data_IF_623587299331
#
_entry.id   IF_623587299331
#
_cell.length_a   1.000
_cell.length_b   1.000
_cell.length_c   1.000
_cell.angle_alpha   90.00
_cell.angle_beta   90.00
_cell.angle_gamma   90.00
#
_symmetry.space_group_name_H-M   'P 1'
#
loop_
_entity.id
_entity.type
_entity.pdbx_description
1 polymer ?
#
# COMPACT_ATOMS: atom_id res chain seq x y z
N UNK A 1 -81.29 -34.16 -24.78
CA UNK A 1 -81.06 -33.54 -25.48
C UNK A 1 -80.01 -32.16 -25.49
N UNK A 2 -78.83 -31.74 -25.28
CA UNK A 2 -78.42 -30.31 -25.79
C UNK A 2 -78.38 -29.47 -24.65
N UNK A 3 -77.93 -28.67 -23.56
CA UNK A 3 -76.45 -28.37 -24.42
C UNK A 3 -75.53 -27.92 -23.04
N UNK A 4 -74.26 -28.09 -23.05
CA UNK A 4 -73.63 -28.04 -22.05
C UNK A 4 -73.06 -26.49 -22.04
N UNK A 5 -73.24 -25.75 -20.81
CA UNK A 5 -72.62 -24.24 -20.24
C UNK A 5 -71.54 -24.84 -19.33
N UNK A 6 -70.31 -24.82 -19.92
CA UNK A 6 -69.31 -24.69 -18.56
C UNK A 6 -68.30 -22.84 -18.40
N UNK A 7 -68.65 -22.65 -17.26
CA UNK A 7 -68.13 -22.08 -16.70
C UNK A 7 -66.44 -22.08 -16.59
N UNK A 8 -65.67 -21.41 -17.34
CA UNK A 8 -64.31 -21.40 -17.61
C UNK A 8 -63.95 -19.61 -16.04
N UNK A 9 -63.45 -20.59 -15.65
CA UNK A 9 -62.05 -19.81 -14.35
C UNK A 9 -60.89 -19.60 -15.37
N UNK A 10 -60.23 -18.17 -14.87
CA UNK A 10 -59.12 -17.59 -15.68
C UNK A 10 -57.88 -18.58 -15.15
N UNK A 11 -57.31 -19.28 -15.69
CA UNK A 11 -56.05 -19.86 -15.43
C UNK A 11 -54.97 -18.35 -15.31
N UNK A 12 -54.69 -18.24 -13.95
CA UNK A 12 -53.58 -17.63 -13.30
C UNK A 12 -52.41 -17.98 -14.13
N UNK A 13 -51.49 -17.43 -15.09
CA UNK A 13 -50.59 -17.26 -15.76
C UNK A 13 -49.10 -17.60 -14.34
N UNK A 14 -48.24 -18.69 -14.42
CA UNK A 14 -47.32 -18.52 -13.36
C UNK A 14 -45.88 -17.64 -14.40
N UNK A 15 -45.12 -16.88 -13.34
CA UNK A 15 -44.37 -16.12 -13.97
C UNK A 15 -42.79 -17.05 -14.42
N UNK A 16 -42.60 -17.20 -15.52
CA UNK A 16 -41.04 -17.63 -16.14
C UNK A 16 -40.12 -17.62 -15.10
N UNK A 17 -39.22 -18.59 -14.48
CA UNK A 17 -37.81 -17.65 -13.56
C UNK A 17 -37.35 -17.18 -14.33
N UNK A 18 -36.93 -15.20 -13.55
CA UNK A 18 -36.29 -14.44 -14.49
C UNK A 18 -34.53 -15.15 -14.23
N UNK A 19 -33.92 -15.18 -15.28
CA UNK A 19 -32.51 -15.72 -15.92
C UNK A 19 -31.56 -14.86 -14.89
N UNK A 20 -31.13 -15.12 -13.51
CA UNK A 20 -30.41 -14.05 -13.04
C UNK A 20 -29.05 -13.74 -14.11
N UNK A 21 -29.04 -12.38 -13.98
CA UNK A 21 -27.82 -11.75 -14.55
C UNK A 21 -26.56 -12.21 -14.52
N UNK A 22 -25.95 -12.37 -15.29
CA UNK A 22 -24.24 -12.63 -14.80
C UNK A 22 -23.47 -11.52 -14.75
N UNK A 23 -23.45 -11.58 -12.91
CA UNK A 23 -22.18 -10.13 -12.50
C UNK A 23 -21.27 -10.11 -12.83
N UNK A 24 -20.76 -9.18 -13.79
CA UNK A 24 -19.69 -8.82 -14.73
C UNK A 24 -18.65 -9.28 -13.61
N UNK A 25 -17.61 -9.69 -14.15
CA UNK A 25 -16.13 -10.81 -13.29
C UNK A 25 -15.52 -9.61 -13.70
N UNK A 26 -15.01 -8.81 -13.34
CA UNK A 26 -14.00 -8.20 -13.13
C UNK A 26 -12.60 -8.62 -14.31
N UNK A 27 -12.12 -7.94 -14.91
CA UNK A 27 -11.45 -8.87 -16.39
C UNK A 27 -10.21 -9.51 -15.49
N UNK A 28 -10.24 -10.93 -15.77
CA UNK A 28 -8.85 -11.14 -15.24
C UNK A 28 -7.82 -10.47 -16.12
N UNK A 29 -6.55 -9.76 -15.13
CA UNK A 29 -5.54 -9.45 -15.90
C UNK A 29 -5.23 -10.38 -17.10
N UNK A 30 -4.77 -9.57 -18.36
CA UNK A 30 -4.54 -10.33 -19.33
C UNK A 30 -3.18 -10.91 -18.98
N UNK A 31 -2.23 -11.83 -19.14
CA UNK A 31 -1.06 -12.52 -18.92
C UNK A 31 0.08 -11.62 -19.90
N UNK A 32 0.83 -11.01 -18.97
CA UNK A 32 1.95 -9.81 -19.43
C UNK A 32 1.87 -8.53 -19.26
N UNK A 33 0.57 -8.17 -18.88
CA UNK A 33 0.28 -6.63 -18.03
C UNK A 33 1.12 -6.43 -17.07
N UNK A 34 2.14 -5.34 -16.35
CA UNK A 34 2.53 -5.46 -15.37
C UNK A 34 1.61 -4.63 -14.41
N UNK A 35 1.24 -5.76 -12.86
CA UNK A 35 0.51 -5.20 -12.19
C UNK A 35 0.95 -4.38 -11.51
N UNK A 36 -0.24 -2.88 -10.64
CA UNK A 36 -0.18 -1.94 -10.15
C UNK A 36 0.86 -2.12 -8.85
N UNK A 37 0.44 -3.24 -8.04
CA UNK A 37 1.40 -3.62 -6.98
C UNK A 37 2.58 -4.63 -7.36
N UNK A 38 3.24 -4.21 -8.62
CA UNK A 38 4.81 -5.00 -8.83
C UNK A 38 5.49 -3.60 -8.51
N UNK A 39 5.32 -2.29 -8.84
CA UNK A 39 5.81 -1.00 -8.46
C UNK A 39 4.94 0.20 -7.55
N UNK A 40 4.77 -0.67 -6.93
CA UNK A 40 3.10 0.42 -5.77
C UNK A 40 3.63 1.85 -5.69
N UNK A 41 5.12 2.34 -5.42
CA UNK A 41 5.54 3.39 -5.30
C UNK A 41 5.12 4.24 -6.47
N UNK A 42 5.87 3.29 -7.94
CA UNK A 42 5.68 4.39 -9.23
C UNK A 42 4.47 4.74 -9.43
N UNK A 43 3.60 3.03 -9.35
CA UNK A 43 2.42 3.73 -9.62
C UNK A 43 1.44 4.44 -8.58
N UNK A 44 1.45 4.71 -7.48
CA UNK A 44 1.49 5.61 -6.40
C UNK A 44 1.45 7.17 -6.97
N UNK A 45 2.92 7.41 -7.18
CA UNK A 45 3.21 8.45 -7.57
C UNK A 45 3.29 9.29 -8.88
N UNK A 46 2.71 8.40 -9.78
CA UNK A 46 2.37 8.72 -11.05
C UNK A 46 0.57 8.56 -10.89
N UNK A 47 -0.13 7.97 -10.05
CA UNK A 47 -1.46 8.24 -10.03
C UNK A 47 -1.92 9.04 -8.41
N UNK A 48 -2.64 8.41 -7.82
CA UNK A 48 -3.26 9.42 -6.89
C UNK A 48 -2.23 10.06 -6.03
N UNK A 49 -1.06 9.63 -5.90
CA UNK A 49 0.01 10.60 -5.18
C UNK A 49 0.67 11.15 -6.00
N UNK A 50 0.42 11.67 -7.13
CA UNK A 50 1.00 12.49 -8.49
C UNK A 50 1.52 13.46 -7.62
N UNK A 51 0.90 14.53 -6.63
CA UNK A 51 0.98 15.63 -5.90
C UNK A 51 2.43 15.86 -4.71
N UNK A 52 2.67 14.15 -4.61
CA UNK A 52 4.17 14.24 -4.02
C UNK A 52 5.22 13.53 -4.68
N UNK A 53 5.18 13.30 -6.17
CA UNK A 53 6.35 13.13 -6.89
C UNK A 53 7.40 14.06 -7.07
N UNK A 54 8.15 13.92 -6.73
CA UNK A 54 9.86 14.66 -6.69
C UNK A 54 10.33 13.81 -8.13
N UNK A 55 10.29 14.58 -9.05
CA UNK A 55 11.05 13.52 -9.83
C UNK A 55 12.55 14.42 -11.01
N UNK A 56 13.28 13.09 -11.15
CA UNK A 56 14.88 13.38 -11.67
C UNK A 56 14.76 12.49 -12.72
N UNK A 57 14.83 12.41 -14.15
CA UNK A 57 14.43 12.00 -15.38
C UNK A 57 13.50 10.76 -14.78
N UNK A 58 14.00 9.10 -14.96
CA UNK A 58 12.80 8.28 -15.16
C UNK A 58 12.62 8.06 -13.51
N UNK A 59 13.25 8.37 -12.34
CA UNK A 59 13.37 8.48 -10.79
C UNK A 59 12.02 9.34 -10.40
N UNK A 60 11.35 8.32 -9.82
CA UNK A 60 10.65 9.77 -8.29
C UNK A 60 10.80 9.29 -7.44
N UNK A 61 10.42 9.90 -6.68
CA UNK A 61 10.48 9.63 -5.07
C UNK A 61 9.51 10.45 -4.22
N UNK A 62 9.03 9.94 -3.22
CA UNK A 62 8.15 10.82 -2.20
C UNK A 62 9.14 12.23 -1.62
N UNK A 63 8.55 13.41 -0.91
CA UNK A 63 9.45 14.41 0.07
C UNK A 63 10.01 13.14 0.88
N UNK A 64 10.96 13.49 1.16
CA UNK A 64 12.02 12.86 2.63
C UNK A 64 11.26 12.78 4.04
N UNK A 65 10.99 14.03 3.67
CA UNK A 65 9.67 13.99 5.29
C UNK A 65 8.26 13.35 5.62
N UNK A 66 7.86 12.93 3.89
CA UNK A 66 6.86 12.30 3.98
C UNK A 66 7.40 11.09 4.23
N UNK A 67 7.89 10.12 3.51
CA UNK A 67 8.49 8.45 3.04
C UNK A 67 9.87 8.35 2.22
N UNK A 68 10.65 7.24 2.86
CA UNK A 68 11.89 7.13 2.32
C UNK A 68 11.31 6.38 0.82
N UNK A 69 10.10 6.29 0.25
CA UNK A 69 10.08 4.84 -0.44
C UNK A 69 10.64 6.00 -2.49
N UNK A 70 11.30 5.43 -3.13
CA UNK A 70 12.15 5.50 -4.22
C UNK A 70 11.13 4.58 -4.80
N UNK A 71 11.23 5.23 -6.45
CA UNK A 71 10.50 4.72 -7.66
C UNK A 71 11.46 4.92 -8.81
N UNK A 72 12.11 3.27 -9.31
CA UNK A 72 13.11 3.38 -10.49
C UNK A 72 12.76 2.54 -11.30
N UNK A 73 13.26 2.69 -12.19
CA UNK A 73 13.03 1.19 -13.35
C UNK A 73 13.32 -0.23 -12.77
N UNK A 74 12.87 -1.02 -13.58
CA UNK A 74 13.24 -2.67 -13.24
C UNK A 74 14.78 -2.70 -13.31
N UNK A 75 15.16 -2.10 -14.50
CA UNK A 75 17.07 -2.39 -14.64
C UNK A 75 17.47 -1.26 -15.14
N UNK A 76 17.53 -0.27 -13.80
CA UNK A 76 18.48 1.14 -13.74
C UNK A 76 19.67 1.00 -14.67
N UNK A 77 19.63 2.26 -15.29
CA UNK A 77 21.07 2.34 -16.45
C UNK A 77 21.76 3.36 -15.62
N UNK A 78 22.92 3.64 -16.29
CA UNK A 78 24.25 4.45 -15.69
C UNK A 78 23.28 5.98 -15.85
N UNK A 79 22.47 6.46 -16.25
CA UNK A 79 21.88 7.75 -16.39
C UNK A 79 20.92 7.95 -14.73
N UNK A 80 19.65 6.54 -14.65
CA UNK A 80 18.91 6.14 -13.26
C UNK A 80 20.02 6.43 -12.56
N UNK A 81 20.77 5.43 -12.59
CA UNK A 81 21.80 6.35 -10.88
C UNK A 81 22.51 6.90 -11.03
N UNK A 82 22.60 7.66 -12.10
CA UNK A 82 23.33 9.50 -11.66
C UNK A 82 22.05 10.10 -11.21
N UNK A 83 20.76 9.87 -11.75
CA UNK A 83 19.63 10.36 -11.21
C UNK A 83 19.19 10.54 -9.63
N UNK A 84 19.38 8.66 -9.08
CA UNK A 84 19.64 8.57 -7.63
C UNK A 84 20.77 8.76 -7.00
N UNK A 85 21.88 9.27 -7.44
CA UNK A 85 22.96 9.97 -6.59
C UNK A 85 22.39 11.34 -6.17
N UNK A 86 22.28 11.87 -7.55
CA UNK A 86 21.72 13.49 -7.39
C UNK A 86 20.84 13.76 -6.28
N UNK A 87 19.42 12.51 -6.42
CA UNK A 87 18.50 12.64 -5.38
C UNK A 87 18.79 12.76 -3.81
N UNK A 88 19.49 11.42 -3.81
CA UNK A 88 19.99 10.64 -2.56
C UNK A 88 21.16 12.56 -1.75
N UNK A 89 22.13 13.06 -2.42
CA UNK A 89 22.77 13.82 -2.15
C UNK A 89 24.28 13.44 -2.26
N UNK A 90 25.46 13.82 -2.68
CA UNK A 90 26.90 13.38 -1.68
C UNK A 90 26.72 12.47 -0.69
N UNK A 91 27.09 11.23 -0.30
CA UNK A 91 27.03 10.28 0.80
C UNK A 91 25.98 10.10 1.29
N UNK A 92 24.72 10.66 0.56
CA UNK A 92 23.30 10.95 1.35
C UNK A 92 22.65 8.92 0.80
N UNK A 93 21.58 9.03 1.56
CA UNK A 93 20.93 7.66 1.64
C UNK A 93 19.53 7.54 1.02
N UNK A 94 19.33 6.55 -0.01
CA UNK A 94 17.98 6.69 -0.82
C UNK A 94 17.76 5.19 -0.34
N UNK A 95 16.06 4.94 0.06
CA UNK A 95 15.08 3.77 0.22
C UNK A 95 14.58 3.42 -1.28
N UNK A 96 15.19 2.23 -1.52
CA UNK A 96 14.90 1.27 -3.24
C UNK A 96 14.13 0.07 -2.43
N UNK A 97 13.16 -0.29 -3.52
CA UNK A 97 12.41 -1.80 -3.71
C UNK A 97 13.63 -2.47 -4.72
N UNK A 98 13.07 -3.65 -4.98
CA UNK A 98 13.67 -4.90 -5.09
C UNK A 98 14.19 -4.38 -6.32
N UNK A 99 16.17 -4.75 -6.46
CA UNK A 99 16.48 -4.34 -7.71
C UNK A 99 16.95 -5.48 -8.25
N UNK A 100 17.25 -5.96 -9.66
CA UNK A 100 17.38 -7.11 -10.33
C UNK A 100 18.73 -7.07 -10.59
N UNK A 101 19.60 -6.19 -10.70
CA UNK A 101 20.71 -6.31 -10.40
C UNK A 101 21.25 -5.23 -9.25
N UNK A 102 22.73 -5.79 -9.09
CA UNK A 102 23.36 -5.25 -7.64
C UNK A 102 23.83 -3.63 -8.63
N UNK A 103 23.88 -2.52 -7.32
CA UNK A 103 24.23 -1.24 -7.60
C UNK A 103 25.47 -1.19 -8.14
N UNK A 104 26.03 -0.58 -9.11
CA UNK A 104 27.41 0.01 -9.38
C UNK A 104 28.15 0.24 -8.42
N UNK A 105 29.49 0.06 -9.02
CA UNK A 105 30.71 0.77 -8.06
C UNK A 105 30.64 2.01 -7.15
N UNK A 106 31.04 2.09 -6.53
CA UNK A 106 30.76 3.38 -4.88
C UNK A 106 28.96 3.22 -4.69
N UNK A 107 28.57 2.65 -4.60
CA UNK A 107 27.38 2.53 -3.91
C UNK A 107 27.36 1.25 -2.72
N UNK A 108 27.17 1.79 -1.71
CA UNK A 108 27.04 1.09 -0.48
C UNK A 108 25.79 0.35 -0.29
N UNK A 109 25.79 -0.90 0.14
CA UNK A 109 24.12 -1.36 0.46
C UNK A 109 24.26 -1.25 2.15
N UNK A 110 23.50 -0.06 2.82
CA UNK A 110 23.68 -0.01 4.07
C UNK A 110 22.67 -0.95 4.78
N UNK A 111 21.48 -1.50 4.15
CA UNK A 111 20.46 -2.02 4.70
C UNK A 111 19.85 -2.98 3.78
N UNK A 112 19.17 -4.42 3.38
CA UNK A 112 18.68 -5.55 2.84
C UNK A 112 17.53 -6.09 3.17
N UNK A 113 16.30 -5.80 3.91
CA UNK A 113 15.29 -6.35 4.16
C UNK A 113 14.49 -7.50 3.44
N UNK A 114 14.20 -8.70 3.55
CA UNK A 114 13.58 -9.65 2.66
C UNK A 114 11.77 -9.31 3.39
N UNK A 115 10.93 -8.89 2.36
CA UNK A 115 10.26 -8.72 2.29
C UNK A 115 9.14 -9.97 1.84
N UNK A 116 7.28 -9.46 2.58
CA UNK A 116 6.26 -9.92 1.84
C UNK A 116 5.12 -9.48 1.05
N UNK A 117 4.75 -9.33 0.42
CA UNK A 117 3.77 -7.90 0.02
C UNK A 117 2.25 -9.41 0.18
N UNK A 118 1.64 -8.86 0.91
CA UNK A 118 -0.20 -9.51 0.49
C UNK A 118 -1.23 -8.83 0.53
N UNK A 119 -2.05 -9.74 -0.09
CA UNK A 119 -3.53 -8.66 -0.72
C UNK A 119 -4.46 -9.18 -0.18
N UNK A 120 -5.95 -8.05 0.19
CA UNK A 120 -6.84 -9.04 0.61
C UNK A 120 -7.51 -10.07 -0.49
N UNK A 121 -7.67 -10.94 0.42
CA UNK A 121 -8.58 -11.96 -0.59
C UNK A 121 -9.75 -12.28 0.28
N UNK A 122 -9.79 -12.26 1.77
CA UNK A 122 -11.07 -13.36 2.10
C UNK A 122 -11.49 -11.98 3.27
N UNK A 123 -10.80 -11.02 3.39
CA UNK A 123 -10.84 -9.67 5.01
C UNK A 123 -12.06 -9.33 4.62
N UNK A 124 -12.69 -9.52 5.85
CA UNK A 124 -13.63 -8.93 6.60
C UNK A 124 -14.02 -7.40 7.21
N UNK A 125 -13.78 -6.62 6.32
CA UNK A 125 -13.77 -5.38 7.01
C UNK A 125 -14.87 -5.02 8.04
N UNK A 126 -14.49 -4.12 9.10
CA UNK A 126 -15.34 -3.89 10.05
C UNK A 126 -15.13 -2.28 10.52
N UNK A 127 -15.92 -1.66 10.82
CA UNK A 127 -15.25 -0.57 11.50
C UNK A 127 -15.36 -0.95 12.84
N UNK A 128 -14.52 0.18 13.82
CA UNK A 128 -14.17 -0.09 15.16
C UNK A 128 -14.93 1.23 15.71
N UNK A 129 -15.65 0.93 16.97
CA UNK A 129 -16.30 2.24 17.68
C UNK A 129 -15.33 2.93 18.36
N UNK A 130 -14.18 2.66 18.73
CA UNK A 130 -13.14 2.95 19.91
C UNK A 130 -12.25 3.87 18.70
N UNK A 131 -12.08 3.17 17.54
CA UNK A 131 -11.05 3.41 16.76
C UNK A 131 -11.21 5.14 16.45
N UNK A 132 -10.86 6.49 16.91
CA UNK A 132 -10.68 7.83 16.72
C UNK A 132 -9.69 7.82 15.38
N UNK A 133 -10.06 8.91 14.39
CA UNK A 133 -9.22 9.67 13.33
C UNK A 133 -7.82 10.34 13.86
N UNK A 134 -6.79 10.10 13.42
CA UNK A 134 -5.65 10.29 13.82
C UNK A 134 -5.50 11.59 12.49
N UNK A 135 -4.89 12.74 12.65
CA UNK A 135 -4.46 13.61 12.05
C UNK A 135 -3.08 14.58 12.25
N UNK A 136 -2.89 15.61 11.71
CA UNK A 136 -1.90 16.34 11.87
C UNK A 136 -1.35 17.08 13.31
N UNK A 137 -1.85 16.90 14.41
CA UNK A 137 -2.25 17.34 15.43
C UNK A 137 -1.89 16.29 16.43
N UNK A 138 -2.49 14.93 15.88
CA UNK A 138 -1.69 13.65 16.76
C UNK A 138 -0.39 13.73 16.48
N UNK A 139 0.53 14.14 15.30
CA UNK A 139 1.48 13.35 14.90
C UNK A 139 2.64 13.84 16.21
N UNK A 140 2.82 14.30 16.96
CA UNK A 140 4.03 14.47 17.89
C UNK A 140 3.51 13.00 18.76
N UNK A 141 2.40 12.69 19.19
CA UNK A 141 1.89 11.24 19.90
C UNK A 141 1.79 9.89 19.16
N UNK A 142 1.99 10.08 17.61
CA UNK A 142 1.99 8.79 16.50
C UNK A 142 3.62 8.40 16.48
N UNK A 143 4.94 9.74 16.28
CA UNK A 143 5.84 9.54 16.78
C UNK A 143 6.55 9.21 17.45
N UNK A 144 6.13 9.43 19.15
CA UNK A 144 6.21 8.45 19.91
C UNK A 144 5.59 6.94 20.34
N UNK A 145 4.83 6.83 19.63
CA UNK A 145 4.54 5.44 19.51
C UNK A 145 5.09 4.60 18.75
N UNK A 146 5.40 5.13 17.41
CA UNK A 146 6.66 4.90 16.42
C UNK A 146 7.92 4.43 17.37
N UNK A 147 8.14 5.83 18.07
CA UNK A 147 9.71 5.14 18.42
C UNK A 147 9.37 3.77 19.45
N UNK A 148 8.49 3.75 20.17
CA UNK A 148 8.43 2.29 21.11
C UNK A 148 8.55 1.23 20.39
N UNK A 149 7.43 1.66 19.32
CA UNK A 149 7.32 -0.27 18.82
C UNK A 149 7.88 -0.46 17.28
N UNK A 150 8.34 0.77 17.24
CA UNK A 150 9.36 0.55 15.53
C UNK A 150 8.50 -0.33 14.60
N UNK A 151 7.03 -0.02 14.41
CA UNK A 151 6.23 -0.39 12.86
C UNK A 151 7.08 -0.31 11.69
N UNK A 152 8.20 0.33 11.48
CA UNK A 152 8.55 0.62 10.19
C UNK A 152 8.59 2.39 9.86
N UNK A 153 9.14 2.80 8.77
CA UNK A 153 9.13 4.21 8.46
C UNK A 153 7.93 5.32 8.69
N UNK A 154 7.70 5.86 9.85
CA UNK A 154 7.00 6.80 9.79
C UNK A 154 8.04 7.95 10.14
N UNK A 155 7.11 9.54 9.21
CA UNK A 155 7.65 10.59 9.46
C UNK A 155 6.64 11.41 9.44
N UNK A 156 7.10 12.90 9.83
CA UNK A 156 6.15 13.93 10.15
C UNK A 156 5.26 14.10 9.49
N UNK A 157 5.66 13.76 7.95
CA UNK A 157 4.23 14.22 6.95
C UNK A 157 3.85 12.53 6.65
N UNK A 158 4.64 11.66 6.82
CA UNK A 158 3.76 10.33 6.51
C UNK A 158 2.12 10.02 6.72
N UNK A 159 1.38 11.06 7.83
CA UNK A 159 0.12 11.15 8.00
C UNK A 159 -0.67 11.51 6.66
N UNK A 160 -0.04 12.71 5.91
CA UNK A 160 -0.52 13.42 4.88
C UNK A 160 -0.76 12.23 3.50
N UNK A 161 -0.10 10.99 3.57
CA UNK A 161 -0.53 9.83 2.45
C UNK A 161 -2.15 9.35 2.88
N UNK A 162 -2.48 9.30 3.85
CA UNK A 162 -4.15 8.92 3.93
C UNK A 162 -4.63 8.48 5.49
N UNK A 163 -5.47 7.84 5.22
CA UNK A 163 -6.45 8.01 6.48
C UNK A 163 -5.71 7.34 7.51
N UNK A 164 -5.25 7.75 8.98
CA UNK A 164 -5.03 6.83 9.97
C UNK A 164 -6.09 7.11 11.29
N UNK A 165 -6.31 5.62 12.19
CA UNK A 165 -6.66 5.43 13.09
C UNK A 165 -6.04 4.92 14.09
N UNK A 166 -6.45 5.45 15.16
CA UNK A 166 -5.65 5.13 16.84
C UNK A 166 -6.67 4.80 17.73
N UNK A 167 -6.38 4.36 19.06
CA UNK A 167 -7.12 3.73 19.91
C UNK A 167 -6.43 4.50 20.82
N UNK A 168 -6.95 4.80 21.83
CA UNK A 168 -6.86 5.69 23.22
C UNK A 168 -6.35 4.69 24.49
N UNK A 169 -6.06 4.95 25.37
CA UNK A 169 -5.99 4.50 26.57
C UNK A 169 -5.95 5.44 28.26
N UNK A 170 -6.85 5.95 29.04
CA UNK A 170 -6.62 7.05 29.82
C UNK A 170 -5.71 8.13 29.56
N UNK A 171 -6.40 8.33 27.99
CA UNK A 171 -6.09 9.49 27.10
C UNK A 171 -4.58 9.21 25.97
N UNK A 172 -3.82 8.46 26.22
CA UNK A 172 -2.70 8.12 25.50
C UNK A 172 -3.21 7.24 24.55
N UNK A 173 -2.23 7.64 23.26
CA UNK A 173 -2.30 6.79 22.28
C UNK A 173 -1.88 5.52 22.27
N UNK A 174 -2.40 4.72 22.34
CA UNK A 174 -1.74 2.89 22.12
C UNK A 174 -2.20 1.99 21.13
N UNK A 175 -2.26 2.16 20.45
CA UNK A 175 -2.44 1.50 18.63
C UNK A 175 -3.02 2.43 17.92
N UNK A 176 -2.42 2.57 16.26
CA UNK A 176 -2.59 2.83 15.60
C UNK A 176 -2.21 2.25 14.42
N UNK A 177 -3.46 2.28 13.46
CA UNK A 177 -2.87 2.05 12.02
C UNK A 177 -3.17 2.83 10.74
N UNK A 178 -2.83 2.82 9.94
CA UNK A 178 -3.46 3.38 8.41
C UNK A 178 -3.05 3.47 7.08
N UNK A 179 -3.01 4.69 6.48
CA UNK A 179 -3.08 4.45 4.93
C UNK A 179 -1.26 4.83 4.62
N UNK A 180 -0.54 4.14 3.65
CA UNK A 180 0.45 4.29 3.25
C UNK A 180 0.63 4.79 1.29
N UNK A 181 1.16 3.29 0.50
CA UNK A 181 0.99 3.68 -0.83
C UNK A 181 -0.12 3.72 -1.36
N UNK A 182 -0.40 4.03 -2.57
CA UNK A 182 -1.91 3.77 -3.13
C UNK A 182 -2.04 4.02 -4.73
N UNK A 183 -1.81 2.98 -5.47
CA UNK A 183 -1.40 2.45 -6.57
C UNK A 183 -3.38 2.35 -7.37
N UNK A 184 -3.19 2.97 -8.20
CA UNK A 184 -5.11 2.78 -8.96
C UNK A 184 -5.98 1.46 -8.48
N UNK A 185 -7.07 1.93 -8.31
CA UNK A 185 -7.57 0.73 -7.47
C UNK A 185 -7.37 -0.22 -6.02
N UNK A 186 -5.91 -0.04 -5.70
CA UNK A 186 -5.13 -0.06 -3.97
C UNK A 186 -4.71 0.85 -3.26
N UNK A 187 -4.91 0.45 -2.00
CA UNK A 187 -4.78 1.10 -1.01
C UNK A 187 -3.63 0.20 0.25
N UNK A 188 -1.93 0.46 0.68
CA UNK A 188 -1.51 -0.02 1.25
C UNK A 188 -1.95 0.20 2.74
N UNK A 189 -2.45 -0.90 3.51
CA UNK A 189 -2.19 -0.84 5.40
C UNK A 189 -0.76 -1.18 5.90
N UNK A 190 -0.27 -0.03 6.44
CA UNK A 190 0.96 0.73 6.91
C UNK A 190 0.91 1.28 8.39
N UNK A 191 1.91 1.17 8.97
CA UNK A 191 1.89 1.58 10.44
C UNK A 191 0.85 1.05 11.68
N UNK A 192 0.60 -0.64 11.46
CA UNK A 192 0.43 -1.33 12.04
C UNK A 192 1.05 -1.15 13.48
N UNK A 193 1.02 -0.85 14.67
CA UNK A 193 1.57 -0.87 16.13
C UNK A 193 0.66 -0.49 17.05
N UNK A 194 0.88 -1.88 18.05
CA UNK A 194 0.63 -1.51 19.37
C UNK A 194 1.26 -1.37 20.67
N UNK A 195 1.40 -0.06 21.57
CA UNK A 195 1.76 -0.34 22.79
C UNK A 195 2.09 -1.59 23.56
N UNK A 196 3.18 -2.31 24.22
CA UNK A 196 3.52 -3.44 24.73
C UNK A 196 2.77 -3.37 25.88
N UNK A 197 2.17 -2.36 26.68
CA UNK A 197 1.60 -2.65 27.70
C UNK A 197 -0.26 -3.19 27.60
N UNK A 198 -0.62 -2.76 26.27
CA UNK A 198 -1.96 -3.28 25.90
C UNK A 198 -1.38 -4.37 24.76
N UNK A 199 -0.71 -5.28 24.20
CA UNK A 199 -0.43 -5.98 23.80
C UNK A 199 -1.87 -7.56 24.00
N UNK A 200 -1.84 -8.18 23.39
CA UNK A 200 -2.80 -9.71 23.39
C UNK A 200 -4.28 -8.93 23.40
N UNK A 201 -4.90 -7.65 23.59
CA UNK A 201 -6.19 -7.59 23.60
C UNK A 201 -6.86 -7.45 21.85
N UNK A 202 -6.33 -7.68 20.87
CA UNK A 202 -6.43 -8.03 19.11
C UNK A 202 -6.71 -6.23 18.90
N UNK A 203 -6.19 -5.24 19.43
CA UNK A 203 -6.39 -4.20 18.57
C UNK A 203 -5.70 -4.10 17.65
N UNK A 204 -4.64 -4.39 17.19
CA UNK A 204 -4.03 -4.30 15.48
C UNK A 204 -4.99 -5.14 14.82
N UNK A 205 -5.84 -6.56 15.39
CA UNK A 205 -6.93 -7.06 14.09
C UNK A 205 -7.89 -6.20 13.78
N UNK A 206 -8.12 -5.27 14.66
CA UNK A 206 -9.36 -4.51 14.85
C UNK A 206 -8.82 -3.55 14.11
N UNK A 207 -7.59 -2.48 14.54
CA UNK A 207 -7.20 -1.67 13.17
C UNK A 207 -6.90 -1.94 12.08
N UNK A 208 -6.42 -3.25 11.62
CA UNK A 208 -6.36 -3.56 10.22
C UNK A 208 -8.13 -3.57 9.59
N UNK A 209 -8.54 -4.12 10.30
CA UNK A 209 -10.53 -4.40 10.02
C UNK A 209 -10.81 -3.10 9.49
N UNK A 210 -10.64 -1.96 10.19
CA UNK A 210 -11.15 -0.69 10.37
C UNK A 210 -10.63 0.20 9.47
N UNK A 211 -9.52 0.06 8.67
CA UNK A 211 -8.61 0.48 8.07
C UNK A 211 -9.11 -0.21 6.42
N UNK A 212 -9.23 -1.58 6.42
CA UNK A 212 -9.97 -1.90 4.94
C UNK A 212 -11.29 -1.76 5.05
N UNK A 213 -12.02 -1.33 5.76
CA UNK A 213 -13.30 -1.25 5.59
C UNK A 213 -13.15 0.42 5.15
N UNK A 214 -12.46 1.23 5.57
CA UNK A 214 -12.37 2.45 5.22
C UNK A 214 -11.99 2.42 3.62
N UNK A 215 -10.57 1.92 3.27
CA UNK A 215 -10.82 1.14 2.26
C UNK A 215 -11.46 0.73 0.51
N UNK A 216 -12.49 -0.50 1.65
CA UNK A 216 -13.42 -0.87 0.11
C UNK A 216 -14.65 -0.33 0.36
N UNK A 217 -15.14 1.01 1.39
CA UNK A 217 -15.84 2.29 1.37
C UNK A 217 -15.55 2.77 0.00
N UNK A 218 -14.09 2.88 -0.25
CA UNK A 218 -14.30 3.72 -1.85
C UNK A 218 -14.00 3.02 -3.14
N UNK A 219 -14.34 1.69 -2.78
CA UNK A 219 -14.19 0.75 -4.02
C UNK A 219 -12.32 0.57 -3.95
N UNK A 220 -11.54 0.64 -3.20
CA UNK A 220 -10.30 0.25 -3.16
C UNK A 220 -10.29 -0.81 -2.71
N UNK A 221 -9.35 -1.64 -3.22
CA UNK A 221 -8.76 -3.39 -2.29
C UNK A 221 -7.24 -2.77 -1.30
N UNK A 222 -7.31 -3.51 -0.20
CA UNK A 222 -6.44 -2.94 0.54
C UNK A 222 -4.96 -4.35 0.26
N UNK A 223 -3.65 -4.01 0.70
CA UNK A 223 -3.07 -4.79 0.25
C UNK A 223 -1.57 -4.23 1.60
N UNK A 224 -0.97 -5.13 1.89
CA UNK A 224 0.18 -4.40 2.67
C UNK A 224 1.64 -5.38 2.60
N UNK A 225 2.34 -4.67 2.89
CA UNK A 225 4.25 -5.04 3.23
C UNK A 225 4.23 -5.13 4.75
N UNK A 226 4.83 -6.44 4.92
CA UNK A 226 6.04 -6.67 6.06
C UNK A 226 7.34 -7.15 5.89
N UNK A 227 8.37 -7.15 6.84
CA UNK A 227 9.55 -7.89 6.88
C UNK A 227 9.15 -9.55 6.58
N UNK A 228 9.29 -10.66 5.94
CA UNK A 228 9.82 -11.86 6.09
C UNK A 228 9.74 -12.34 7.02
N UNK A 229 10.43 -11.97 7.86
CA UNK A 229 11.41 -12.27 9.40
C UNK A 229 10.43 -11.95 10.47
N UNK A 230 9.13 -11.35 10.37
CA UNK A 230 8.12 -10.84 11.14
C UNK A 230 6.83 -11.63 10.94
N UNK A 231 7.19 -13.31 11.07
CA UNK A 231 6.38 -13.75 11.45
C UNK A 231 4.91 -14.01 11.93
N UNK A 232 4.80 -12.94 13.34
CA UNK A 232 3.89 -12.46 14.08
C UNK A 232 3.29 -11.86 13.18
N UNK A 233 3.26 -10.95 12.57
CA UNK A 233 2.19 -10.29 11.77
C UNK A 233 1.85 -10.61 10.59
N UNK A 234 2.91 -11.79 10.00
CA UNK A 234 2.52 -12.35 8.87
C UNK A 234 1.24 -13.66 9.35
N UNK A 235 1.35 -14.16 10.44
CA UNK A 235 0.12 -14.94 10.62
C UNK A 235 -1.23 -14.05 11.33
N UNK A 236 -1.02 -12.98 11.66
CA UNK A 236 -2.09 -12.16 11.95
C UNK A 236 -2.44 -11.87 11.09
N UNK A 237 -1.88 -10.95 9.65
CA UNK A 237 -2.66 -10.85 8.44
C UNK A 237 -3.37 -12.01 7.51
N UNK A 238 -2.28 -13.03 7.63
CA UNK A 238 -3.26 -14.83 6.85
C UNK A 238 -4.64 -14.56 7.59
N UNK A 239 -4.36 -14.93 9.25
CA UNK A 239 -5.57 -14.87 9.17
C UNK A 239 -6.68 -14.03 9.43
N UNK A 240 -6.56 -12.31 9.44
CA UNK A 240 -7.63 -11.73 8.87
C UNK A 240 -7.92 -12.04 7.53
N UNK A 241 -7.46 -12.73 6.55
CA UNK A 241 -7.94 -13.41 5.53
C UNK A 241 -6.89 -12.45 4.28
N UNK A 242 -5.79 -12.16 4.93
CA UNK A 242 -4.60 -11.57 3.36
C UNK A 242 -3.95 -12.25 2.72
N UNK A 243 -3.61 -12.74 1.49
CA UNK A 243 -2.57 -13.94 1.18
C UNK A 243 -1.39 -13.37 0.44
N UNK A 244 -0.30 -13.95 0.72
CA UNK A 244 0.73 -14.11 -0.03
C UNK A 244 0.59 -13.66 -1.14
N UNK A 245 1.01 -12.93 -2.21
CA UNK A 245 1.76 -12.33 -3.49
C UNK A 245 2.94 -12.21 -3.94
N UNK A 246 3.75 -11.61 -3.48
CA UNK A 246 5.01 -11.41 -3.62
C UNK A 246 5.97 -11.47 -2.57
N UNK A 247 7.43 -11.61 -2.93
CA UNK A 247 8.54 -11.23 -2.32
C UNK A 247 9.51 -10.54 -2.31
N UNK A 248 8.94 -9.00 -2.20
CA UNK A 248 9.77 -7.76 -2.32
C UNK A 248 10.83 -7.84 -1.56
N UNK A 249 11.71 -6.55 -2.03
CA UNK A 249 13.14 -6.45 -1.05
C UNK A 249 12.82 -5.03 -0.86
N UNK A 250 13.32 -4.71 0.64
CA UNK A 250 13.68 -3.17 0.81
C UNK A 250 15.05 -3.43 1.27
N UNK A 251 15.81 -1.76 0.00
CA UNK A 251 17.11 -1.85 0.66
C UNK A 251 17.11 -0.02 0.92
N UNK A 252 18.06 0.03 1.71
CA UNK A 252 18.73 1.49 1.66
C UNK A 252 20.23 1.39 1.29
N UNK A 253 20.22 2.52 0.35
CA UNK A 253 22.09 2.67 -0.20
C UNK A 253 22.42 4.07 0.32
N UNK A 254 23.66 3.90 0.71
CA UNK A 254 24.55 5.35 0.84
C UNK A 254 25.30 5.48 -1.04
N UNK A 255 25.24 6.60 -1.36
CA UNK A 255 25.24 7.32 -2.71
C UNK A 255 26.90 7.65 -2.85
N UNK A 256 27.51 7.28 -3.73
CA UNK A 256 28.93 8.03 -3.79
C UNK A 256 29.14 9.11 -3.12
N UNK A 257 30.27 9.60 -2.39
CA UNK A 257 30.22 10.95 -1.95
C UNK A 257 31.01 11.60 -3.56
N UNK A 258 31.45 11.10 -4.16
CA UNK A 258 31.88 12.05 -5.69
C UNK A 258 30.57 11.63 -6.55
N UNK A 259 29.77 12.83 -6.74
CA UNK A 259 28.72 12.49 -8.00
C UNK A 259 29.66 12.04 -9.53
N UNK A 260 29.05 11.65 -9.97
CA UNK A 260 29.38 11.34 -11.63
C UNK A 260 28.98 12.61 -12.47
N UNK A 261 30.12 13.00 -13.31
CA UNK A 261 29.62 14.19 -14.15
C UNK A 261 28.28 14.33 -14.72
N UNK A 262 27.50 15.45 -14.63
CA UNK A 262 25.97 15.07 -15.04
C UNK A 262 25.96 15.38 -16.68
N UNK A 263 25.69 13.51 -17.15
CA UNK A 263 25.68 13.49 -18.93
C UNK A 263 24.08 14.81 -19.43
N UNK A 264 24.45 14.83 -20.60
CA UNK A 264 23.45 15.43 -21.25
C UNK A 264 22.34 15.72 -20.85
N UNK A 265 20.94 16.49 -20.61
CA UNK A 265 19.56 16.13 -20.57
C UNK A 265 19.09 15.54 -21.79
N UNK A 266 18.26 14.68 -21.86
CA UNK A 266 16.91 14.04 -22.69
C UNK A 266 16.22 15.17 -23.56
N UNK A 267 16.87 15.08 -24.70
CA UNK A 267 16.06 15.76 -25.78
C UNK A 267 14.63 15.46 -25.61
N UNK A 268 13.62 16.08 -25.16
CA UNK A 268 12.47 16.41 -25.12
C UNK A 268 11.28 15.21 -26.50
N UNK A 269 10.95 14.05 -26.02
CA UNK A 269 10.24 13.00 -27.23
C UNK A 269 9.30 14.01 -27.26
N UNK A 270 9.04 14.21 -28.97
CA UNK A 270 8.11 15.06 -29.69
C UNK A 270 6.71 14.12 -29.49
N UNK A 271 5.76 15.28 -28.82
CA UNK A 271 4.29 14.65 -28.82
C UNK A 271 3.22 13.95 -29.04
#
# INVERSE_FOLDING_TARGET
MSTLGRHREPALRQPSPARVADGEREPRPVAGEPHPLDAPARTSLTGPHARFAERRGRILRYPVDVTPWTAHPDTPDARDWADLAALAGPGGTIGLNTLKEEPPEGWEILQRIAGVQLVDESVVPEPDAEAVRLGRADVPEMLDLVERTRPGPFLPRTVELGTYLGIRRGGALVAMAGERLRPPGWTEISAVCTDESVRGQGLASRLVRAVAHGIRERGETPFLHTSAANTGAIRLYESLGFRLRAHPEFLSLRAPAALPPIGEPREAAPR
#
